data_IF_646123134433
#
_entry.id   IF_646123134433
#
_cell.length_a   1.000
_cell.length_b   1.000
_cell.length_c   1.000
_cell.angle_alpha   90.00
_cell.angle_beta   90.00
_cell.angle_gamma   90.00
#
_symmetry.space_group_name_H-M   'P 1'
#
loop_
_entity.id
_entity.type
_entity.pdbx_description
1 polymer ?
#
# COMPACT_ATOMS: atom_id res chain seq x y z
N UNK A 1 10.91 20.51 -0.06
CA UNK A 1 11.01 18.85 -0.54
C UNK A 1 9.65 18.62 -0.68
N UNK A 2 10.07 17.01 -1.34
CA UNK A 2 9.16 16.12 -1.80
C UNK A 2 8.42 15.20 -0.99
N UNK A 3 6.78 15.31 -1.51
CA UNK A 3 6.10 14.22 -1.17
C UNK A 3 5.55 13.57 -2.49
N UNK A 4 6.40 12.03 -2.22
CA UNK A 4 6.30 10.85 -3.45
C UNK A 4 5.16 10.45 -2.83
N UNK A 5 3.50 10.14 -3.91
CA UNK A 5 2.61 9.62 -3.87
C UNK A 5 2.81 8.40 -3.84
N UNK A 6 1.72 7.59 -3.11
CA UNK A 6 1.78 6.23 -2.78
C UNK A 6 0.73 5.68 -3.92
N UNK A 7 0.64 4.66 -4.74
CA UNK A 7 -0.16 3.85 -5.50
C UNK A 7 -0.32 2.55 -4.61
N UNK A 8 -1.32 2.27 -4.57
CA UNK A 8 -1.98 1.34 -3.65
C UNK A 8 -2.65 -0.20 -4.55
N UNK A 9 -1.55 -1.36 -4.69
CA UNK A 9 -1.63 -2.32 -4.86
C UNK A 9 -2.45 -3.42 -4.44
N UNK A 10 -3.06 -3.82 -5.20
CA UNK A 10 -4.42 -4.70 -4.84
C UNK A 10 -4.74 -5.58 -6.15
N UNK A 11 -4.53 -7.38 -6.00
CA UNK A 11 -5.33 -8.25 -7.07
C UNK A 11 -6.57 -7.72 -7.37
N UNK A 12 -6.68 -8.12 -8.59
CA UNK A 12 -8.24 -7.84 -9.18
C UNK A 12 -8.57 -9.47 -8.81
N UNK A 13 -10.04 -9.77 -8.53
CA UNK A 13 -10.70 -10.79 -8.06
C UNK A 13 -11.10 -11.37 -9.30
N UNK A 14 -10.98 -10.61 -11.19
CA UNK A 14 -11.23 -11.59 -12.07
C UNK A 14 -10.18 -11.51 -13.08
N UNK A 15 -8.87 -11.23 -12.60
CA UNK A 15 -7.79 -11.67 -13.02
C UNK A 15 -6.81 -12.26 -12.81
N UNK A 16 -6.80 -13.76 -13.60
CA UNK A 16 -5.97 -14.89 -13.43
C UNK A 16 -4.40 -14.65 -13.27
N UNK A 17 -3.52 -13.64 -11.91
CA UNK A 17 -2.44 -14.00 -12.22
C UNK A 17 -1.49 -15.03 -11.73
N UNK A 18 -0.77 -14.85 -13.00
CA UNK A 18 0.45 -16.25 -12.98
C UNK A 18 1.35 -16.22 -11.82
N UNK A 19 1.75 -17.55 -11.17
CA UNK A 19 2.60 -17.63 -9.92
C UNK A 19 3.91 -16.46 -10.25
N UNK A 20 4.38 -16.29 -9.27
CA UNK A 20 5.79 -15.25 -9.36
C UNK A 20 6.59 -15.63 -9.80
N UNK A 21 7.00 -15.06 -10.90
CA UNK A 21 8.76 -15.27 -10.84
C UNK A 21 9.75 -14.28 -10.17
N UNK A 22 10.26 -15.01 -9.24
CA UNK A 22 11.70 -13.88 -8.75
C UNK A 22 12.29 -13.53 -9.62
N UNK A 23 12.55 -13.75 -10.45
CA UNK A 23 13.45 -12.85 -11.37
C UNK A 23 12.82 -12.06 -12.06
N UNK A 24 11.77 -11.25 -12.44
CA UNK A 24 11.50 -10.49 -12.55
C UNK A 24 10.57 -9.45 -11.71
N UNK A 25 10.62 -8.17 -11.47
CA UNK A 25 10.23 -7.55 -10.47
C UNK A 25 8.91 -7.46 -10.97
N UNK A 26 8.17 -7.35 -9.29
CA UNK A 26 6.78 -7.64 -8.62
C UNK A 26 5.95 -6.36 -9.52
N UNK A 27 6.44 -5.05 -9.67
CA UNK A 27 6.12 -3.95 -11.10
C UNK A 27 5.15 -4.72 -11.94
N UNK A 28 6.21 -5.17 -13.00
CA UNK A 28 6.08 -6.17 -13.96
C UNK A 28 5.20 -7.20 -14.20
N UNK A 29 4.78 -7.87 -12.94
CA UNK A 29 3.74 -9.12 -12.24
C UNK A 29 2.57 -8.82 -11.76
N UNK A 30 2.76 -7.32 -11.09
CA UNK A 30 1.34 -7.24 -10.71
C UNK A 30 0.98 -5.40 -10.75
N UNK A 31 -0.11 -5.34 -11.63
CA UNK A 31 -0.42 -3.99 -11.46
C UNK A 31 -1.73 -3.80 -12.13
N UNK A 32 -2.76 -4.11 -11.29
CA UNK A 32 -3.98 -3.81 -10.39
C UNK A 32 -3.92 -2.95 -8.68
N UNK A 33 -4.50 -1.75 -9.01
CA UNK A 33 -4.77 -0.96 -8.11
C UNK A 33 -5.53 0.13 -7.48
N UNK A 34 -5.07 1.06 -7.10
CA UNK A 34 -5.65 2.64 -6.85
C UNK A 34 -4.69 3.36 -7.16
N UNK A 35 -4.76 4.54 -7.63
CA UNK A 35 -4.26 5.81 -8.09
C UNK A 35 -4.52 6.69 -6.89
N UNK A 36 -3.52 7.81 -6.30
CA UNK A 36 -3.57 8.90 -5.32
C UNK A 36 -4.61 9.35 -5.08
N UNK A 37 -5.06 9.46 -6.33
CA UNK A 37 -6.95 10.37 -6.42
C UNK A 37 -7.82 9.66 -6.08
N UNK A 38 -7.79 8.30 -6.19
CA UNK A 38 -8.84 7.44 -5.55
C UNK A 38 -8.86 7.06 -4.44
N UNK A 39 -7.81 7.61 -3.43
CA UNK A 39 -8.03 7.19 -2.52
C UNK A 39 -7.26 8.07 -1.37
N UNK A 40 -7.89 9.56 -1.22
CA UNK A 40 -7.65 10.24 -0.62
C UNK A 40 -7.08 10.41 0.56
N UNK A 41 -8.10 9.42 1.55
CA UNK A 41 -7.67 9.13 2.77
C UNK A 41 -6.72 8.56 3.75
N UNK A 42 -6.06 7.78 2.41
CA UNK A 42 -5.07 6.44 3.06
C UNK A 42 -3.55 6.68 1.91
N UNK A 43 -2.97 8.33 1.94
CA UNK A 43 -2.04 8.33 1.58
C UNK A 43 -0.90 7.84 1.61
N UNK A 44 -0.38 6.76 0.80
CA UNK A 44 0.70 5.48 1.01
C UNK A 44 2.07 6.23 1.06
N UNK A 45 1.99 7.95 0.42
CA UNK A 45 3.26 8.44 0.05
C UNK A 45 4.55 8.13 1.13
N UNK A 46 5.36 9.44 1.14
CA UNK A 46 6.24 9.71 2.01
C UNK A 46 7.20 10.81 1.30
N UNK A 47 7.24 11.04 2.30
CA UNK A 47 7.93 12.85 2.55
C UNK A 47 9.92 12.21 1.73
N UNK A 48 10.23 13.22 1.05
CA UNK A 48 11.81 12.60 0.80
C UNK A 48 12.48 14.23 1.16
N UNK A 49 13.64 14.13 2.09
CA UNK A 49 14.21 14.96 2.56
C UNK A 49 15.80 15.28 2.11
N UNK A 50 15.97 16.36 2.93
CA UNK A 50 17.11 16.80 2.79
C UNK A 50 18.04 17.74 4.14
N UNK A 51 16.87 17.79 5.01
CA UNK A 51 16.87 18.49 6.15
C UNK A 51 17.83 17.15 7.12
N UNK A 52 18.53 17.81 8.01
CA UNK A 52 19.10 17.19 9.52
C UNK A 52 18.75 16.31 9.89
N UNK A 53 17.08 16.37 9.75
CA UNK A 53 16.23 15.78 10.67
C UNK A 53 14.72 15.67 9.98
N UNK A 54 13.70 14.79 9.73
CA UNK A 54 12.92 14.51 8.89
C UNK A 54 11.36 15.45 9.59
N UNK A 55 11.74 15.71 10.98
CA UNK A 55 10.69 16.59 12.01
C UNK A 55 9.51 15.47 11.70
N UNK A 56 9.47 14.07 11.86
CA UNK A 56 8.29 13.30 11.57
C UNK A 56 7.52 13.00 12.82
N UNK A 57 6.15 12.91 12.90
CA UNK A 57 5.42 12.54 14.06
C UNK A 57 5.50 10.91 13.78
N UNK A 58 4.83 10.58 15.02
CA UNK A 58 4.89 8.88 15.14
C UNK A 58 4.41 8.05 14.59
N UNK A 59 5.15 7.57 13.69
CA UNK A 59 4.87 6.30 12.65
C UNK A 59 5.13 6.90 11.43
N UNK A 60 6.04 8.31 11.00
CA UNK A 60 6.86 8.46 10.38
C UNK A 60 5.50 9.37 9.18
N UNK A 61 4.44 9.06 9.28
CA UNK A 61 3.37 9.38 8.72
C UNK A 61 3.10 10.47 7.83
N UNK A 62 3.69 11.34 8.67
CA UNK A 62 3.43 13.29 8.36
C UNK A 62 5.09 13.63 9.27
N UNK A 63 5.08 14.72 8.39
CA UNK A 63 6.16 15.83 8.64
C UNK A 63 5.80 17.15 9.08
N UNK A 64 6.67 17.90 9.64
CA UNK A 64 6.46 18.95 10.09
C UNK A 64 6.73 19.77 9.26
N UNK A 65 7.82 19.53 8.43
CA UNK A 65 8.45 20.33 7.47
C UNK A 65 7.20 20.63 6.26
N UNK A 66 7.01 22.08 5.32
CA UNK A 66 6.79 22.04 4.43
C UNK A 66 6.92 21.08 2.96
N UNK A 67 6.09 20.62 1.97
CA UNK A 67 6.56 19.59 1.01
C UNK A 67 5.04 20.14 0.22
N UNK A 68 5.98 20.19 -1.21
CA UNK A 68 4.89 20.08 -2.34
C UNK A 68 4.82 18.25 -3.01
N UNK A 69 3.60 18.09 -3.74
CA UNK A 69 3.69 16.40 -4.57
C UNK A 69 4.59 16.70 -5.54
N UNK A 70 5.40 15.97 -5.29
CA UNK A 70 6.18 15.58 -6.59
C UNK A 70 6.02 15.01 -7.78
N UNK A 71 6.31 15.42 -8.93
CA UNK A 71 5.33 14.86 -10.21
C UNK A 71 5.23 13.39 -10.51
N UNK A 72 4.42 12.94 -11.12
CA UNK A 72 4.80 11.97 -11.44
C UNK A 72 5.64 10.94 -11.78
N UNK A 73 6.98 11.10 -12.09
CA UNK A 73 8.07 10.71 -12.32
C UNK A 73 8.88 9.99 -11.22
N UNK A 74 8.18 9.92 -9.68
CA UNK A 74 8.20 8.88 -8.88
C UNK A 74 7.59 8.31 -8.33
N UNK A 75 6.66 7.11 -7.48
CA UNK A 75 5.91 6.81 -6.49
C UNK A 75 6.50 5.68 -6.04
N UNK A 76 5.60 5.52 -4.84
CA UNK A 76 5.61 4.66 -4.07
C UNK A 76 4.37 3.36 -4.62
N UNK A 77 5.20 2.37 -5.02
CA UNK A 77 4.03 0.84 -5.17
C UNK A 77 3.74 0.32 -3.79
N UNK A 78 2.35 0.31 -3.15
CA UNK A 78 2.61 0.09 -1.64
C UNK A 78 1.60 -1.55 -2.26
N UNK A 79 2.34 -2.26 -1.54
CA UNK A 79 2.06 -3.79 -2.30
C UNK A 79 1.25 -4.65 -1.07
N UNK A 80 0.13 -3.96 -0.66
CA UNK A 80 -1.26 -3.92 0.42
C UNK A 80 -1.64 -5.73 0.42
N UNK A 81 -2.02 -5.44 -0.78
CA UNK A 81 -2.81 -6.33 -0.96
C UNK A 81 -2.92 -7.43 -2.48
N UNK A 82 -1.83 -7.37 -3.22
CA UNK A 82 -0.93 -7.83 -4.54
C UNK A 82 0.62 -8.73 -3.63
N UNK A 83 1.06 -9.60 -4.10
CA UNK A 83 -0.17 -10.68 -4.53
C UNK A 83 -1.14 -11.13 -3.21
N UNK A 84 -2.15 -11.95 -3.45
CA UNK A 84 -3.17 -12.26 -2.87
C UNK A 84 -3.55 -13.15 -2.44
N UNK A 85 -1.83 -14.21 -1.87
CA UNK A 85 -1.96 -15.18 -1.60
C UNK A 85 -2.19 -15.79 -0.19
N UNK A 86 -1.19 -17.52 0.16
CA UNK A 86 -1.36 -17.67 0.92
C UNK A 86 -0.60 -17.23 2.08
N UNK A 87 0.30 -16.59 1.51
CA UNK A 87 1.69 -15.89 2.60
C UNK A 87 1.42 -15.01 2.43
N UNK A 88 0.72 -13.94 1.90
CA UNK A 88 0.19 -12.60 2.33
C UNK A 88 -0.92 -12.77 3.36
N UNK A 89 -1.76 -13.48 2.86
CA UNK A 89 -2.84 -13.93 4.18
C UNK A 89 -2.16 -13.97 5.36
N UNK A 90 -1.17 -15.43 5.46
CA UNK A 90 -0.73 -15.42 6.90
C UNK A 90 0.28 -14.46 7.79
N UNK A 91 0.74 -13.28 6.49
CA UNK A 91 1.89 -12.41 7.06
C UNK A 91 1.19 -11.03 7.51
N UNK A 92 -0.08 -10.89 7.26
CA UNK A 92 -1.19 -10.04 7.75
C UNK A 92 -1.75 -10.47 9.12
N UNK A 93 -2.18 -11.50 9.16
CA UNK A 93 -3.23 -12.81 10.15
C UNK A 93 -1.99 -12.71 11.06
N UNK A 94 -0.58 -12.83 10.99
CA UNK A 94 0.82 -12.81 12.33
C UNK A 94 0.75 -11.68 13.04
N UNK A 95 0.25 -10.66 12.82
CA UNK A 95 0.28 -9.38 13.32
C UNK A 95 -0.61 -9.34 14.53
N UNK A 96 -1.47 -9.57 14.49
CA UNK A 96 -2.57 -8.92 15.58
C UNK A 96 -2.24 -9.74 16.59
N UNK A 97 -1.99 -11.21 16.78
CA UNK A 97 -1.46 -12.02 17.75
C UNK A 97 -0.58 -11.02 18.70
N UNK A 98 0.36 -10.51 17.92
CA UNK A 98 1.77 -9.53 18.62
C UNK A 98 1.43 -8.59 19.31
N UNK A 99 0.14 -7.91 19.72
CA UNK A 99 0.14 -6.86 19.77
C UNK A 99 0.10 -6.94 21.22
N UNK A 100 0.54 -5.93 21.77
CA UNK A 100 0.08 -5.72 23.43
C UNK A 100 -0.40 -5.44 24.05
N UNK A 101 -1.35 -5.32 25.01
CA UNK A 101 -2.55 -5.28 25.84
C UNK A 101 -2.55 -3.65 26.00
N UNK A 102 -1.66 -2.82 26.00
CA UNK A 102 -1.54 -2.08 26.12
C UNK A 102 -1.89 -0.99 25.02
N UNK A 103 -0.87 -1.30 23.81
CA UNK A 103 -1.25 -1.27 21.95
C UNK A 103 -3.10 -1.27 22.23
N UNK A 104 -3.50 -2.68 22.32
CA UNK A 104 -4.90 -2.98 22.36
C UNK A 104 -5.73 -1.41 23.30
N UNK A 105 -5.81 -1.52 24.70
CA UNK A 105 -6.60 -0.75 25.25
C UNK A 105 -6.09 0.89 24.77
N UNK A 106 -5.11 1.30 23.92
CA UNK A 106 -4.94 2.42 23.26
C UNK A 106 -5.47 2.35 22.07
N UNK A 107 -5.81 1.70 21.59
CA UNK A 107 -6.62 1.40 20.07
C UNK A 107 -5.36 1.63 19.16
N UNK A 108 -4.56 1.09 19.43
CA UNK A 108 -3.23 1.32 18.74
C UNK A 108 -3.11 -0.05 17.65
N UNK A 109 -3.01 0.03 16.51
CA UNK A 109 -3.08 -1.01 15.62
C UNK A 109 -4.03 -2.00 15.33
N UNK A 110 -4.83 -1.85 16.15
CA UNK A 110 -6.23 -2.86 16.37
C UNK A 110 -6.75 -3.35 14.96
N UNK A 111 -6.68 -2.76 13.54
CA UNK A 111 -6.58 -2.85 12.65
C UNK A 111 -6.13 -4.46 12.31
N UNK A 112 -4.92 -4.47 12.62
CA UNK A 112 -4.30 -5.83 12.70
C UNK A 112 -5.22 -7.72 13.61
N UNK A 113 -6.12 -6.92 14.10
CA UNK A 113 -6.87 -7.35 15.06
C UNK A 113 -7.87 -7.87 13.75
N UNK A 114 -7.59 -8.74 13.11
CA UNK A 114 -8.57 -9.46 12.34
C UNK A 114 -8.41 -10.89 12.28
N UNK A 115 -10.04 -11.46 12.22
CA UNK A 115 -9.74 -12.99 11.65
C UNK A 115 -9.98 -13.22 9.79
N UNK A 116 -9.37 -14.41 9.76
CA UNK A 116 -9.13 -15.09 8.60
C UNK A 116 -10.67 -14.22 7.42
N UNK A 117 -11.25 -14.84 7.99
CA UNK A 117 -12.84 -14.08 7.05
C UNK A 117 -12.88 -13.08 6.70
N UNK A 118 -12.65 -11.65 7.77
CA UNK A 118 -12.99 -10.32 7.86
C UNK A 118 -11.49 -9.86 6.83
N UNK A 119 -10.75 -10.38 7.13
CA UNK A 119 -9.50 -10.30 6.08
C UNK A 119 -9.48 -10.50 4.61
N UNK A 120 -10.51 -11.61 4.34
CA UNK A 120 -10.80 -11.53 2.89
C UNK A 120 -11.92 -10.76 2.37
N UNK A 121 -13.01 -10.86 3.36
CA UNK A 121 -13.87 -9.66 3.03
C UNK A 121 -12.99 -8.10 2.61
N UNK A 122 -12.19 -7.53 3.30
CA UNK A 122 -11.66 -6.51 2.91
C UNK A 122 -10.94 -6.64 2.50
N UNK A 123 -10.19 -7.73 1.56
CA UNK A 123 -9.71 -7.37 0.32
C UNK A 123 -10.78 -7.69 -0.91
N UNK A 124 -12.16 -8.48 -0.49
CA UNK A 124 -12.66 -8.38 -1.79
C UNK A 124 -13.25 -7.18 -2.07
N UNK A 125 -13.59 -6.06 -0.74
CA UNK A 125 -14.25 -4.60 -0.95
C UNK A 125 -13.35 -3.70 -1.78
N UNK A 126 -12.26 -3.88 -1.37
CA UNK A 126 -10.93 -3.54 -2.04
C UNK A 126 -10.97 -3.66 -3.19
N UNK A 127 -10.77 -4.98 -3.41
CA UNK A 127 -10.86 -5.34 -5.21
C UNK A 127 -11.59 -5.06 -6.03
N UNK A 128 -13.11 -4.72 -5.26
CA UNK A 128 -13.95 -4.23 -6.06
C UNK A 128 -13.88 -3.18 -7.15
N UNK A 129 -12.94 -2.11 -6.14
CA UNK A 129 -12.70 -0.65 -7.05
C UNK A 129 -11.20 -1.10 -8.32
N UNK A 130 -10.42 -1.70 -7.91
CA UNK A 130 -9.38 -1.75 -8.10
C UNK A 130 -9.03 -1.68 -9.87
N UNK A 131 -8.31 -0.89 -10.49
CA UNK A 131 -8.14 -0.82 -11.93
C UNK A 131 -6.46 -1.64 -12.78
N UNK A 132 -6.94 -1.54 -13.84
CA UNK A 132 -5.25 -1.98 -14.46
C UNK A 132 -4.62 -1.02 -14.62
N UNK A 133 -3.42 -0.88 -13.87
CA UNK A 133 -2.82 1.04 -13.61
C UNK A 133 -2.09 1.38 -14.90
N UNK A 134 -1.34 -0.14 -15.27
CA UNK A 134 -0.96 -0.26 -16.77
C UNK A 134 -1.39 0.89 -18.11
N UNK A 135 -2.87 1.16 -17.96
CA UNK A 135 -3.40 2.10 -18.48
C UNK A 135 -3.77 4.09 -17.80
N UNK A 136 -2.91 3.64 -16.96
CA UNK A 136 -2.70 5.55 -16.17
C UNK A 136 -1.63 6.42 -17.03
N UNK A 137 -2.18 7.15 -17.59
CA UNK A 137 -1.66 7.80 -18.13
C UNK A 137 -0.13 8.65 -17.18
N UNK A 138 -0.70 9.10 -16.35
CA UNK A 138 0.66 9.06 -15.35
C UNK A 138 1.52 8.44 -14.44
N UNK A 139 1.07 6.96 -14.69
CA UNK A 139 1.79 6.30 -13.86
C UNK A 139 2.42 4.79 -14.80
N UNK A 140 2.02 4.87 -16.20
CA UNK A 140 2.14 3.61 -17.03
C UNK A 140 3.68 2.96 -16.79
N UNK A 141 4.62 4.10 -16.60
CA UNK A 141 6.00 4.27 -17.06
C UNK A 141 6.25 3.08 -15.80
N UNK A 142 5.85 2.67 -14.48
CA UNK A 142 6.32 1.92 -13.20
C UNK A 142 5.69 0.29 -13.97
N UNK A 143 5.31 0.19 -14.61
CA UNK A 143 4.49 -1.57 -15.06
C UNK A 143 5.39 -1.50 -16.85
N UNK A 144 5.81 -1.51 -16.89
CA UNK A 144 6.71 -0.96 -18.21
C UNK A 144 7.48 -1.91 -17.94
#
# INVERSE_FOLDING_TARGET
MYWLEGLIMVDDLNYNYPDLNFGIPLMKQRFHGYLPEDWALWRRGRFIHNHEHGSYTVGRHLSAHESMIYPPLACIAWFGFSPWNDAMRKRKLQIGPTLSEASKHGGMGTHHIITPEKLEEWYKDLARGTKDLRFSGAYRYVFL
#
